data_IF_273594344152
#
_entry.id   IF_273594344152
#
_cell.length_a   1.000
_cell.length_b   1.000
_cell.length_c   1.000
_cell.angle_alpha   90.00
_cell.angle_beta   90.00
_cell.angle_gamma   90.00
#
_symmetry.space_group_name_H-M   'P 1'
#
loop_
_entity.id
_entity.type
_entity.pdbx_description
1 polymer ?
#
# COMPACT_ATOMS: atom_id res chain seq x y z
N UNK A 1 5.33 31.18 -30.92
CA UNK A 1 5.87 31.02 -29.72
C UNK A 1 5.28 30.45 -29.15
N UNK A 2 5.52 29.19 -28.65
CA UNK A 2 5.55 27.68 -28.54
C UNK A 2 6.07 27.27 -27.26
N UNK A 3 4.93 26.61 -26.64
CA UNK A 3 5.00 25.50 -25.76
C UNK A 3 5.78 25.91 -24.33
N UNK A 4 5.13 26.18 -23.00
CA UNK A 4 5.00 24.89 -22.16
C UNK A 4 6.13 24.62 -21.64
N UNK A 5 6.94 25.27 -20.77
CA UNK A 5 7.73 24.65 -20.52
C UNK A 5 7.78 24.88 -19.06
N UNK A 6 6.45 23.40 -18.83
CA UNK A 6 6.73 22.74 -17.75
C UNK A 6 7.85 21.77 -17.92
N UNK A 7 8.70 22.08 -17.37
CA UNK A 7 9.94 20.57 -17.60
C UNK A 7 9.73 19.85 -15.87
N UNK A 8 9.73 18.69 -16.90
CA UNK A 8 9.38 17.57 -16.29
C UNK A 8 10.14 17.25 -14.66
N UNK A 9 8.94 17.99 -13.53
CA UNK A 9 9.23 17.87 -12.19
C UNK A 9 9.00 15.84 -11.81
N UNK A 10 9.29 15.23 -12.32
CA UNK A 10 9.06 13.46 -12.19
C UNK A 10 9.82 12.68 -11.64
N UNK A 11 10.77 13.90 -10.85
CA UNK A 11 12.08 12.84 -10.36
C UNK A 11 11.55 12.97 -8.81
N UNK A 12 10.81 11.88 -8.31
CA UNK A 12 10.76 11.53 -6.97
C UNK A 12 8.93 11.78 -6.96
N UNK A 13 8.19 11.90 -7.67
CA UNK A 13 6.71 11.52 -7.09
C UNK A 13 6.52 10.22 -6.31
N UNK A 14 6.14 10.07 -5.74
CA UNK A 14 5.33 9.35 -4.54
C UNK A 14 3.95 9.01 -4.58
N UNK A 15 3.16 7.95 -5.05
CA UNK A 15 1.79 7.90 -4.87
C UNK A 15 1.42 7.06 -3.17
N UNK A 16 0.38 7.11 -3.10
CA UNK A 16 -0.33 6.41 -2.33
C UNK A 16 -1.48 5.74 -2.49
N UNK A 17 -1.83 4.76 -1.73
CA UNK A 17 -3.15 3.38 -2.07
C UNK A 17 -3.38 3.55 -0.28
N UNK A 18 -4.26 3.58 -0.14
CA UNK A 18 -5.08 2.89 1.34
C UNK A 18 -6.33 2.08 1.22
N UNK A 19 -6.44 1.21 2.37
CA UNK A 19 -7.21 0.16 2.34
C UNK A 19 -7.63 0.25 3.88
N UNK A 20 -9.09 0.37 3.74
CA UNK A 20 -9.73 0.83 4.93
C UNK A 20 -10.63 -0.58 5.01
N UNK A 21 -10.51 -1.15 6.61
CA UNK A 21 -11.23 -1.92 6.91
C UNK A 21 -11.66 -2.37 8.17
N UNK A 22 -12.46 -2.85 8.97
CA UNK A 22 -12.53 -3.07 10.24
C UNK A 22 -12.00 -4.50 10.50
N UNK A 23 -11.27 -4.55 11.66
CA UNK A 23 -10.67 -5.57 12.39
C UNK A 23 -10.19 -5.37 14.47
N UNK A 24 -11.01 -6.84 14.76
CA UNK A 24 -10.11 -6.84 15.98
C UNK A 24 -8.59 -6.92 16.21
N UNK A 25 -8.06 -7.80 15.18
CA UNK A 25 -7.07 -7.92 15.33
C UNK A 25 -5.61 -6.68 15.34
N UNK A 26 -4.90 -7.18 16.10
CA UNK A 26 -3.61 -6.27 16.14
C UNK A 26 -2.79 -5.62 15.16
N UNK A 27 -2.39 -4.82 15.52
CA UNK A 27 -1.11 -3.93 14.50
C UNK A 27 -0.44 -5.36 14.04
N UNK A 28 0.40 -6.06 15.06
CA UNK A 28 1.62 -6.77 14.70
C UNK A 28 0.84 -7.70 13.97
N UNK A 29 -0.42 -8.34 14.29
CA UNK A 29 -0.79 -9.62 13.78
C UNK A 29 -1.26 -9.08 12.17
N UNK A 30 -1.71 -7.82 12.27
CA UNK A 30 -1.86 -7.40 10.41
C UNK A 30 -0.52 -7.13 9.71
N UNK A 31 0.26 -6.91 10.34
CA UNK A 31 1.57 -6.33 9.88
C UNK A 31 2.71 -7.82 9.46
N UNK A 32 2.49 -8.63 10.17
CA UNK A 32 2.83 -10.37 9.70
C UNK A 32 2.16 -11.22 9.07
N UNK A 33 0.59 -10.62 8.89
CA UNK A 33 0.21 -11.20 7.70
C UNK A 33 0.46 -10.38 6.22
N UNK A 34 0.36 -9.19 6.17
CA UNK A 34 0.84 -8.43 5.29
C UNK A 34 1.97 -8.78 4.63
N UNK A 35 3.50 -8.69 5.89
CA UNK A 35 4.10 -9.19 5.07
C UNK A 35 4.41 -10.59 4.64
N UNK A 36 3.47 -11.18 5.18
CA UNK A 36 3.75 -13.05 4.56
C UNK A 36 3.31 -12.78 3.50
N UNK A 37 2.01 -11.96 3.17
CA UNK A 37 1.30 -11.47 1.66
C UNK A 37 2.35 -11.09 0.84
N UNK A 38 3.09 -10.13 1.17
CA UNK A 38 3.93 -9.26 0.19
C UNK A 38 4.84 -10.61 -0.57
N UNK A 39 5.33 -11.22 0.57
CA UNK A 39 6.33 -12.03 0.18
C UNK A 39 6.27 -13.44 -0.76
N UNK A 40 4.76 -13.86 -0.16
CA UNK A 40 4.04 -15.16 -1.27
C UNK A 40 3.30 -14.67 -2.68
N UNK A 41 2.93 -13.51 -2.68
CA UNK A 41 2.38 -12.80 -3.88
C UNK A 41 3.75 -12.34 -4.67
N UNK A 42 4.73 -11.66 -4.48
CA UNK A 42 5.83 -12.39 -5.24
C UNK A 42 5.73 -10.58 -5.96
N UNK A 43 5.70 -9.84 -4.98
CA UNK A 43 5.47 -8.12 -6.15
C UNK A 43 7.02 -8.13 -6.53
N UNK A 44 7.90 -8.50 -5.67
CA UNK A 44 9.58 -8.48 -6.39
C UNK A 44 10.17 -10.50 -5.82
N UNK A 45 10.88 -11.18 -6.84
CA UNK A 45 11.68 -12.14 -6.04
C UNK A 45 12.83 -11.81 -5.29
N UNK A 46 12.96 -12.18 -3.98
CA UNK A 46 13.82 -11.83 -3.28
C UNK A 46 14.10 -10.34 -2.52
N UNK A 47 12.80 -9.74 -2.29
CA UNK A 47 12.80 -8.23 -1.66
C UNK A 47 13.31 -8.07 -0.16
N UNK A 48 13.98 -7.57 0.31
CA UNK A 48 14.37 -7.34 1.56
C UNK A 48 12.92 -5.89 2.29
N UNK A 49 12.53 -7.17 3.30
CA UNK A 49 11.48 -6.31 4.02
C UNK A 49 12.25 -5.80 5.64
N UNK A 50 12.28 -5.22 5.69
CA UNK A 50 12.28 -4.93 7.55
C UNK A 50 11.32 -3.72 8.03
N UNK A 51 10.64 -4.41 9.27
CA UNK A 51 10.12 -4.01 9.69
C UNK A 51 10.31 -2.93 10.85
N UNK A 52 9.98 -1.91 10.95
CA UNK A 52 9.85 -0.67 12.10
C UNK A 52 8.14 -0.21 12.85
N UNK A 53 8.49 -0.22 13.74
CA UNK A 53 7.42 -0.32 14.61
C UNK A 53 5.83 -0.64 13.51
N UNK A 54 5.02 0.59 13.20
CA UNK A 54 3.86 0.04 12.21
C UNK A 54 4.36 0.28 10.79
N UNK A 55 5.33 0.33 10.34
CA UNK A 55 5.74 0.59 9.18
C UNK A 55 6.76 -0.83 8.33
N UNK A 56 6.82 -1.24 7.34
CA UNK A 56 7.28 -2.31 6.68
C UNK A 56 7.60 -1.13 5.20
N UNK A 57 8.97 -1.25 5.47
CA UNK A 57 9.56 -0.66 4.41
C UNK A 57 10.43 -1.85 3.38
N UNK A 58 9.80 -2.02 2.16
CA UNK A 58 9.90 -2.68 0.94
C UNK A 58 10.90 -2.91 0.21
N UNK A 59 12.17 -3.34 0.02
CA UNK A 59 13.12 -2.68 -1.00
C UNK A 59 14.02 -1.44 -1.05
N UNK A 60 13.16 -0.51 0.15
CA UNK A 60 13.62 0.98 0.44
C UNK A 60 13.30 1.85 -0.88
N UNK A 61 12.12 1.24 -1.51
CA UNK A 61 11.45 2.19 -2.30
C UNK A 61 9.52 1.85 -2.29
N UNK A 62 9.18 1.00 -1.47
CA UNK A 62 8.11 1.11 -1.21
C UNK A 62 7.83 1.06 0.47
N UNK A 63 7.05 1.60 0.86
CA UNK A 63 6.11 1.27 2.25
C UNK A 63 5.01 0.74 2.46
N UNK A 64 5.16 -0.16 3.38
CA UNK A 64 3.27 -0.08 4.33
C UNK A 64 3.16 0.37 5.48
N UNK A 65 2.43 1.53 5.87
CA UNK A 65 1.92 1.74 7.08
C UNK A 65 0.81 1.29 7.50
N UNK A 66 0.88 0.21 8.90
CA UNK A 66 -0.45 -0.04 9.02
C UNK A 66 -0.72 0.93 10.39
N UNK A 67 -2.00 1.46 9.96
CA UNK A 67 -2.85 2.64 11.68
C UNK A 67 -4.19 1.68 12.07
N UNK A 68 -4.19 2.02 13.75
CA UNK A 68 -5.56 1.35 13.41
C UNK A 68 -6.61 3.01 14.30
N UNK A 69 -7.61 3.00 13.79
CA UNK A 69 -8.51 4.68 14.05
C UNK A 69 -9.52 3.84 14.96
N UNK A 70 -10.29 5.04 15.51
CA UNK A 70 -11.43 4.36 16.78
C UNK A 70 -12.14 3.47 16.31
N UNK A 71 -13.36 2.75 17.11
CA UNK A 71 -13.98 1.88 16.47
C UNK A 71 -13.52 0.57 15.64
N UNK A 72 -12.45 -0.06 16.11
CA UNK A 72 -11.89 -1.04 15.10
C UNK A 72 -11.48 -0.89 13.86
N UNK A 73 -11.43 0.30 13.02
CA UNK A 73 -11.21 0.45 11.69
C UNK A 73 -9.43 0.57 11.62
N UNK A 74 -9.13 0.01 10.62
CA UNK A 74 -7.58 -0.16 10.47
C UNK A 74 -7.42 0.27 8.99
N UNK A 75 -6.18 0.94 8.89
CA UNK A 75 -5.89 1.37 7.64
C UNK A 75 -4.66 1.45 7.24
N UNK A 76 -4.21 0.27 5.87
CA UNK A 76 -3.00 -0.21 5.64
C UNK A 76 -2.56 1.15 3.92
N UNK A 77 -1.92 1.56 4.02
CA UNK A 77 -1.27 2.30 3.70
C UNK A 77 0.06 1.67 2.79
N UNK A 78 -0.03 2.03 1.42
CA UNK A 78 1.35 1.74 0.48
C UNK A 78 1.93 2.74 0.06
N UNK A 79 2.62 3.23 0.19
CA UNK A 79 3.54 4.43 -0.54
C UNK A 79 4.28 3.95 -1.43
N UNK A 80 4.60 4.11 -3.19
CA UNK A 80 5.47 3.31 -4.03
C UNK A 80 5.31 4.78 -4.84
N UNK A 81 6.49 4.36 -5.71
CA UNK A 81 7.08 5.32 -6.75
C UNK A 81 5.56 5.25 -7.63
N UNK A 82 5.43 6.66 -8.82
CA UNK A 82 4.19 6.92 -9.72
C UNK A 82 4.52 5.78 -10.94
N UNK A 83 5.94 5.86 -10.95
CA UNK A 83 6.51 5.23 -12.07
C UNK A 83 5.90 3.60 -12.25
N UNK A 84 5.95 2.74 -11.55
CA UNK A 84 5.65 1.54 -11.00
C UNK A 84 3.84 1.63 -10.47
N UNK A 85 2.98 2.35 -10.59
CA UNK A 85 1.67 2.19 -10.00
C UNK A 85 0.68 1.17 -10.40
N UNK A 86 0.89 0.56 -11.26
CA UNK A 86 0.45 -0.53 -12.47
C UNK A 86 1.02 -2.06 -11.59
N UNK A 87 2.32 -2.25 -11.58
CA UNK A 87 3.28 -3.08 -10.94
C UNK A 87 2.55 -3.05 -9.62
N UNK A 88 2.88 -1.95 -8.80
CA UNK A 88 2.21 -2.26 -6.82
C UNK A 88 0.76 -2.66 -6.80
N UNK A 89 -0.18 -1.80 -7.84
CA UNK A 89 -1.55 -2.02 -7.62
C UNK A 89 -1.56 -3.45 -7.67
N UNK A 90 -1.34 -4.07 -8.99
CA UNK A 90 -2.03 -5.18 -9.66
C UNK A 90 -1.37 -6.26 -8.51
N UNK A 91 -0.12 -6.20 -7.07
CA UNK A 91 0.46 -7.02 -6.73
C UNK A 91 0.05 -7.06 -5.20
N UNK A 92 -0.21 -5.46 -4.87
CA UNK A 92 -0.92 -4.99 -3.58
C UNK A 92 -2.47 -5.22 -3.31
N UNK A 93 -3.16 -5.33 -4.73
CA UNK A 93 -4.28 -5.89 -4.57
C UNK A 93 -4.72 -7.65 -4.36
N UNK A 94 -3.64 -8.57 -4.29
CA UNK A 94 -3.41 -9.46 -4.35
C UNK A 94 -3.00 -10.05 -2.87
N UNK A 95 -1.80 -9.05 -2.15
CA UNK A 95 -1.17 -8.69 -1.13
C UNK A 95 -2.31 -8.54 0.55
N UNK A 96 -2.94 -7.51 -0.42
CA UNK A 96 -3.89 -7.27 0.98
C UNK A 96 -5.26 -8.55 0.85
N UNK A 97 -4.66 -9.57 1.64
CA UNK A 97 -5.83 -10.24 2.24
C UNK A 97 -6.92 -10.26 1.67
N UNK A 98 -6.86 -11.20 0.42
CA UNK A 98 -7.93 -11.57 -0.83
C UNK A 98 -9.03 -10.11 -0.38
N UNK A 99 -8.39 -9.15 0.13
CA UNK A 99 -9.22 -7.95 -0.25
C UNK A 99 -10.39 -7.54 -1.33
N UNK A 100 -11.02 -7.79 -1.45
CA UNK A 100 -12.35 -7.08 -2.62
C UNK A 100 -12.29 -5.69 -2.32
N UNK A 101 -11.70 -4.74 -3.43
CA UNK A 101 -12.02 -3.33 -3.64
C UNK A 101 -13.48 -3.31 -3.40
N UNK A 102 -14.35 -2.51 -2.51
CA UNK A 102 -15.49 -2.95 -2.38
C UNK A 102 -16.28 -1.32 -3.04
N UNK A 103 -15.08 -0.40 -2.79
CA UNK A 103 -15.77 1.12 -3.49
C UNK A 103 -14.54 2.39 -3.24
N UNK A 104 -14.20 3.12 -4.45
CA UNK A 104 -13.64 4.25 -4.08
C UNK A 104 -13.73 5.68 -3.57
N UNK A 105 -13.14 5.34 -2.46
CA UNK A 105 -13.65 6.60 -1.06
C UNK A 105 -13.55 7.82 -1.52
N UNK A 106 -12.42 8.22 -2.64
CA UNK A 106 -12.07 9.82 -3.34
C UNK A 106 -10.83 9.72 -4.37
N UNK A 107 -10.54 10.65 -4.42
CA UNK A 107 -9.14 10.98 -5.61
C UNK A 107 -7.90 10.42 -4.90
N UNK A 108 -8.21 10.38 -3.33
CA UNK A 108 -6.64 9.84 -3.00
C UNK A 108 -7.24 8.34 -3.26
N UNK A 109 -6.33 7.00 -3.25
CA UNK A 109 -6.47 5.46 -3.90
C UNK A 109 -6.00 4.92 -2.83
N UNK A 110 -7.96 5.22 -2.09
CA UNK A 110 -8.10 4.64 -0.60
C UNK A 110 -9.64 4.21 -1.07
N UNK A 111 -9.44 2.05 -0.65
CA UNK A 111 -10.28 1.43 -1.13
C UNK A 111 -10.86 1.20 0.43
N UNK A 112 -12.52 0.98 0.44
CA UNK A 112 -13.08 -0.17 1.75
C UNK A 112 -12.46 -1.56 0.86
N UNK A 113 -12.27 -2.68 1.90
CA UNK A 113 -11.71 -3.20 1.95
C UNK A 113 -11.90 -4.35 2.82
N UNK A 114 -12.03 -5.51 2.88
CA UNK A 114 -12.72 -6.39 3.26
C UNK A 114 -11.54 -7.84 3.82
N UNK A 115 -11.00 -8.50 5.17
CA UNK A 115 -10.46 -9.62 5.16
C UNK A 115 -11.51 -10.70 4.72
N UNK A 116 -10.76 -11.54 3.83
CA UNK A 116 -10.91 -12.47 3.50
C UNK A 116 -10.72 -14.20 4.44
#
# INVERSE_FOLDING_TARGET
MDESDQEQDAKSSMTKMCCIFKSEYSIDALMASTKAAILEYGVLPNVKISQDDSILNIDGTVKASISKKPKNEVIIEFEYPVADYKKYVDAFSRVGIEMYVCEIANQELCFNCQLG
#
